data_IF_902070524177
#
_entry.id   IF_902070524177
#
_cell.length_a   1.000
_cell.length_b   1.000
_cell.length_c   1.000
_cell.angle_alpha   90.00
_cell.angle_beta   90.00
_cell.angle_gamma   90.00
#
_symmetry.space_group_name_H-M   'P 1'
#
loop_
_entity.id
_entity.type
_entity.pdbx_description
1 polymer ?
#
# COMPACT_ATOMS: atom_id res chain seq x y z
N UNK A 1 83.17 -32.85 -59.61
CA UNK A 1 82.05 -33.64 -58.34
C UNK A 1 81.39 -32.01 -57.93
N UNK A 2 80.41 -31.81 -58.15
CA UNK A 2 80.15 -31.06 -56.88
C UNK A 2 78.52 -31.04 -57.68
N UNK A 3 77.85 -31.77 -56.52
CA UNK A 3 76.17 -31.37 -56.33
C UNK A 3 75.76 -30.11 -56.03
N UNK A 4 74.88 -29.90 -56.91
CA UNK A 4 73.88 -28.79 -56.72
C UNK A 4 72.76 -29.43 -55.93
N UNK A 5 72.73 -28.25 -54.97
CA UNK A 5 71.11 -28.56 -53.94
C UNK A 5 70.01 -27.93 -54.70
N UNK A 6 69.42 -27.92 -55.25
CA UNK A 6 67.97 -27.43 -55.57
C UNK A 6 66.99 -27.33 -54.53
N UNK A 7 67.18 -25.67 -53.95
CA UNK A 7 66.33 -25.50 -52.55
C UNK A 7 64.64 -24.90 -53.43
N UNK A 8 63.71 -25.98 -53.70
CA UNK A 8 62.26 -24.88 -53.84
C UNK A 8 61.75 -24.28 -52.66
N UNK A 9 61.52 -23.35 -52.87
CA UNK A 9 60.72 -22.62 -51.84
C UNK A 9 59.58 -22.11 -52.30
N UNK A 10 58.38 -22.57 -51.13
CA UNK A 10 57.46 -23.13 -51.38
C UNK A 10 57.11 -21.75 -50.67
N UNK A 11 56.28 -20.93 -51.49
CA UNK A 11 55.48 -19.43 -50.97
C UNK A 11 54.05 -19.91 -50.79
N UNK A 12 54.18 -20.36 -49.64
CA UNK A 12 52.50 -20.15 -48.85
C UNK A 12 51.99 -18.80 -48.93
N UNK A 13 51.32 -18.66 -50.04
CA UNK A 13 50.47 -17.43 -49.59
C UNK A 13 49.43 -17.35 -48.94
N UNK A 14 49.88 -16.50 -47.33
CA UNK A 14 48.93 -15.99 -46.33
C UNK A 14 47.69 -15.47 -47.29
N UNK A 15 46.62 -15.96 -47.74
CA UNK A 15 45.24 -15.25 -47.78
C UNK A 15 44.98 -14.88 -46.64
N UNK A 16 45.41 -13.72 -46.15
CA UNK A 16 44.27 -13.13 -45.59
C UNK A 16 43.21 -12.30 -45.42
N UNK A 17 42.16 -13.39 -45.68
CA UNK A 17 40.69 -12.86 -45.09
C UNK A 17 40.62 -11.42 -44.39
N UNK A 18 40.73 -10.70 -44.74
CA UNK A 18 40.36 -9.43 -44.45
C UNK A 18 38.62 -9.52 -44.30
N UNK A 19 37.91 -9.90 -43.06
CA UNK A 19 36.05 -9.99 -43.62
C UNK A 19 36.21 -8.41 -43.11
N UNK A 20 35.49 -8.39 -44.31
CA UNK A 20 35.02 -6.83 -44.97
C UNK A 20 33.72 -6.72 -43.48
N UNK A 21 34.05 -5.92 -42.49
CA UNK A 21 32.68 -5.80 -41.45
C UNK A 21 31.82 -5.17 -42.46
N UNK A 22 30.66 -6.16 -42.64
CA UNK A 22 29.28 -5.47 -43.51
C UNK A 22 28.42 -4.34 -42.98
N UNK A 23 29.14 -2.62 -43.58
CA UNK A 23 28.22 -1.86 -42.78
C UNK A 23 27.26 -1.70 -43.09
N UNK A 24 26.70 -1.80 -41.23
CA UNK A 24 25.33 -1.30 -41.26
C UNK A 24 24.63 -0.46 -42.22
N UNK A 25 23.42 -0.76 -42.59
CA UNK A 25 23.03 0.32 -43.16
C UNK A 25 21.74 1.13 -41.82
N UNK A 26 22.27 2.49 -41.89
CA UNK A 26 21.69 2.87 -40.58
C UNK A 26 20.10 3.24 -40.86
N UNK A 27 19.97 3.66 -42.19
CA UNK A 27 18.08 3.96 -42.58
C UNK A 27 17.44 2.99 -42.51
N UNK A 28 17.82 1.51 -42.71
CA UNK A 28 17.16 0.47 -42.53
C UNK A 28 16.91 0.37 -41.36
N UNK A 29 18.08 0.52 -40.00
CA UNK A 29 17.82 -0.15 -38.65
C UNK A 29 16.91 0.89 -38.06
N UNK A 30 17.02 2.13 -38.36
CA UNK A 30 16.20 3.52 -38.00
C UNK A 30 14.78 3.07 -38.19
N UNK A 31 14.50 3.15 -40.02
CA UNK A 31 12.88 2.63 -39.95
C UNK A 31 12.51 1.06 -39.28
N UNK A 32 13.48 0.04 -38.99
CA UNK A 32 13.02 -0.78 -37.94
C UNK A 32 12.83 -0.33 -36.67
N UNK A 33 13.27 0.48 -35.83
CA UNK A 33 12.96 1.39 -34.59
C UNK A 33 11.64 2.16 -34.66
N UNK A 34 11.71 2.75 -35.81
CA UNK A 34 10.32 4.55 -36.02
C UNK A 34 9.20 3.37 -35.83
N UNK A 35 8.99 2.01 -37.21
CA UNK A 35 8.16 1.29 -37.40
C UNK A 35 8.11 0.34 -36.23
N UNK A 36 8.77 0.24 -35.21
CA UNK A 36 8.60 -0.83 -33.71
C UNK A 36 9.22 -2.54 -34.31
N UNK A 37 9.43 -2.55 -35.46
CA UNK A 37 9.59 -3.96 -36.30
C UNK A 37 11.01 -4.42 -35.39
N UNK A 38 10.99 -4.74 -34.10
CA UNK A 38 12.10 -5.13 -33.34
C UNK A 38 12.00 -6.64 -33.74
N UNK A 39 11.67 -7.20 -34.38
CA UNK A 39 11.72 -8.69 -34.38
C UNK A 39 12.90 -8.52 -35.96
N UNK A 40 12.41 -7.84 -36.82
CA UNK A 40 13.02 -7.18 -37.79
C UNK A 40 14.46 -7.00 -38.16
N UNK A 41 14.63 -6.00 -37.41
CA UNK A 41 15.84 -5.30 -36.96
C UNK A 41 16.47 -6.19 -36.27
N UNK A 42 16.00 -6.94 -35.26
CA UNK A 42 17.16 -8.33 -34.76
C UNK A 42 17.98 -8.94 -35.78
N UNK A 43 16.78 -9.60 -36.55
CA UNK A 43 17.49 -10.57 -37.67
C UNK A 43 18.34 -9.93 -38.75
N UNK A 44 17.79 -8.34 -38.97
CA UNK A 44 19.03 -7.69 -39.43
C UNK A 44 20.50 -8.04 -39.21
N UNK A 45 20.16 -7.08 -38.29
CA UNK A 45 21.68 -7.29 -37.05
C UNK A 45 22.88 -8.53 -37.03
N UNK A 46 21.70 -9.87 -36.66
CA UNK A 46 22.35 -11.23 -36.70
C UNK A 46 23.04 -11.58 -38.45
N UNK A 47 22.15 -10.78 -39.12
CA UNK A 47 22.54 -11.62 -40.50
C UNK A 47 23.90 -10.14 -41.17
N UNK A 48 24.39 -9.95 -40.16
CA UNK A 48 25.68 -8.52 -40.14
C UNK A 48 26.82 -9.32 -39.56
N UNK A 49 26.32 -9.37 -38.38
CA UNK A 49 27.32 -9.96 -36.76
C UNK A 49 27.52 -11.61 -37.26
N UNK A 50 28.52 -12.11 -36.80
CA UNK A 50 28.71 -13.18 -36.31
C UNK A 50 27.96 -13.68 -35.15
N UNK A 51 27.43 -15.10 -35.33
CA UNK A 51 26.66 -15.86 -33.95
C UNK A 51 28.00 -15.77 -33.25
N UNK A 52 28.95 -15.75 -33.07
CA UNK A 52 30.13 -15.73 -32.11
C UNK A 52 30.57 -14.41 -31.70
N UNK A 53 29.99 -13.10 -32.37
CA UNK A 53 30.37 -12.20 -32.04
C UNK A 53 30.82 -11.65 -31.08
N UNK A 54 32.09 -11.00 -30.42
CA UNK A 54 32.29 -10.06 -28.68
C UNK A 54 32.29 -8.53 -29.13
N UNK A 55 31.76 -8.44 -30.03
CA UNK A 55 31.17 -6.77 -30.16
C UNK A 55 30.14 -6.78 -29.09
N UNK A 56 30.46 -5.89 -28.16
CA UNK A 56 29.83 -5.34 -27.03
C UNK A 56 28.34 -4.63 -27.65
N UNK A 57 28.53 -3.82 -28.63
CA UNK A 57 28.04 -2.95 -29.10
C UNK A 57 26.78 -3.74 -30.56
N UNK A 58 27.59 -4.79 -30.70
CA UNK A 58 26.67 -5.32 -31.97
C UNK A 58 25.41 -6.24 -30.99
N UNK A 59 26.28 -6.87 -29.66
CA UNK A 59 25.08 -7.56 -28.98
C UNK A 59 24.56 -6.29 -28.16
N UNK A 60 24.62 -5.75 -27.65
CA UNK A 60 23.50 -4.99 -27.03
C UNK A 60 22.87 -4.14 -28.04
N UNK A 61 22.89 -4.30 -28.97
CA UNK A 61 22.14 -3.83 -30.25
C UNK A 61 20.97 -4.86 -30.54
N UNK A 62 21.00 -6.12 -30.77
CA UNK A 62 20.78 -7.59 -30.81
C UNK A 62 19.88 -7.65 -29.79
N UNK A 63 20.46 -7.90 -28.41
CA UNK A 63 19.89 -8.37 -27.61
C UNK A 63 18.93 -6.95 -27.08
N UNK A 64 19.09 -5.34 -27.21
CA UNK A 64 17.87 -4.33 -26.79
C UNK A 64 16.81 -5.15 -28.27
N UNK A 65 16.70 -5.47 -29.23
CA UNK A 65 15.96 -5.88 -30.13
C UNK A 65 15.09 -6.83 -29.89
N UNK A 66 15.59 -7.67 -29.48
CA UNK A 66 15.11 -9.21 -29.14
C UNK A 66 14.33 -9.18 -27.79
N UNK A 67 14.64 -7.99 -26.92
CA UNK A 67 13.97 -7.88 -25.15
C UNK A 67 12.67 -6.92 -26.11
N UNK A 68 12.76 -5.90 -26.76
CA UNK A 68 11.77 -5.16 -27.52
C UNK A 68 10.77 -5.95 -28.21
N UNK A 69 11.13 -7.02 -28.76
CA UNK A 69 10.55 -7.99 -29.68
C UNK A 69 9.61 -9.00 -28.61
N UNK A 70 10.03 -8.87 -27.47
CA UNK A 70 9.42 -10.01 -26.58
C UNK A 70 10.49 -11.58 -26.13
N UNK A 71 11.18 -11.68 -27.47
CA UNK A 71 12.23 -12.75 -26.86
C UNK A 71 13.21 -12.50 -26.38
N UNK A 72 12.67 -12.49 -24.69
CA UNK A 72 13.46 -12.33 -23.43
C UNK A 72 14.21 -13.26 -23.58
N UNK A 73 14.31 -14.49 -23.68
CA UNK A 73 15.79 -15.57 -23.75
C UNK A 73 16.39 -15.39 -24.59
N UNK A 74 16.68 -14.97 -25.87
CA UNK A 74 17.32 -14.77 -26.85
C UNK A 74 17.87 -13.37 -26.53
N UNK A 75 17.17 -12.37 -26.07
CA UNK A 75 17.97 -11.13 -25.69
C UNK A 75 18.84 -11.35 -24.08
N UNK A 76 18.28 -12.18 -23.33
CA UNK A 76 19.00 -12.60 -21.79
C UNK A 76 20.64 -13.24 -22.34
N UNK A 77 20.39 -14.04 -23.28
CA UNK A 77 21.77 -14.78 -23.79
C UNK A 77 23.12 -13.72 -24.33
N UNK A 78 22.23 -13.00 -25.16
CA UNK A 78 23.62 -11.82 -25.25
C UNK A 78 23.61 -11.17 -23.63
N UNK A 79 23.24 -10.31 -23.25
CA UNK A 79 23.47 -9.35 -22.22
C UNK A 79 24.14 -10.31 -21.38
N UNK A 80 23.55 -11.65 -20.95
CA UNK A 80 24.73 -12.62 -20.58
C UNK A 80 26.29 -12.97 -20.92
N UNK A 81 26.62 -12.60 -22.38
CA UNK A 81 27.70 -12.68 -23.23
C UNK A 81 28.11 -11.45 -23.13
N UNK A 82 27.49 -10.49 -23.00
CA UNK A 82 28.21 -8.85 -22.76
C UNK A 82 28.29 -8.62 -21.30
N UNK A 83 27.92 -9.29 -20.21
CA UNK A 83 28.39 -9.60 -18.89
C UNK A 83 29.55 -10.73 -18.79
N UNK A 84 29.88 -11.35 -19.54
CA UNK A 84 31.05 -12.39 -19.37
C UNK A 84 32.60 -11.38 -19.95
N UNK A 85 32.02 -10.61 -20.59
CA UNK A 85 32.87 -9.62 -21.82
C UNK A 85 33.72 -8.77 -20.57
N UNK A 86 32.33 -8.18 -20.54
CA UNK A 86 31.99 -6.64 -19.39
C UNK A 86 31.63 -6.86 -18.32
N UNK A 87 32.15 -7.76 -17.17
CA UNK A 87 31.91 -7.92 -15.99
C UNK A 87 30.96 -6.60 -15.45
N UNK A 88 30.15 -5.75 -14.63
CA UNK A 88 30.12 -5.13 -13.95
C UNK A 88 29.38 -3.74 -14.30
N UNK A 89 28.92 -4.34 -15.85
CA UNK A 89 28.87 -3.02 -16.50
C UNK A 89 27.13 -2.28 -16.27
N UNK A 90 26.50 -1.57 -15.51
CA UNK A 90 25.70 -1.69 -14.71
C UNK A 90 24.00 -1.01 -15.46
N UNK A 91 24.42 -0.56 -17.19
CA UNK A 91 23.66 -0.99 -18.37
C UNK A 91 22.98 -2.22 -18.56
N UNK A 92 23.68 -3.16 -18.57
CA UNK A 92 23.59 -4.84 -19.01
C UNK A 92 23.03 -4.92 -18.08
N UNK A 93 23.66 -4.61 -16.61
CA UNK A 93 23.10 -5.78 -14.97
C UNK A 93 21.13 -4.99 -15.35
N UNK A 94 21.15 -3.84 -15.55
CA UNK A 94 19.45 -3.49 -15.76
C UNK A 94 18.58 -4.38 -16.34
N UNK A 95 19.83 -4.03 -18.04
CA UNK A 95 18.74 -5.38 -18.83
C UNK A 95 18.55 -6.38 -18.19
N UNK A 96 19.09 -7.31 -17.77
CA UNK A 96 19.37 -8.45 -17.00
C UNK A 96 18.36 -8.71 -15.93
N UNK A 97 18.05 -7.48 -15.64
CA UNK A 97 17.34 -7.54 -14.17
C UNK A 97 16.13 -7.58 -14.72
N UNK A 98 15.77 -6.55 -15.75
CA UNK A 98 14.36 -6.15 -16.45
C UNK A 98 13.79 -7.61 -17.14
N UNK A 99 14.92 -8.28 -17.85
CA UNK A 99 14.28 -9.48 -18.32
C UNK A 99 13.91 -10.34 -17.72
N UNK A 100 14.76 -10.96 -16.40
CA UNK A 100 14.40 -12.05 -15.44
C UNK A 100 12.80 -11.32 -14.59
N UNK A 101 12.65 -10.11 -14.55
CA UNK A 101 11.56 -9.36 -14.13
C UNK A 101 10.20 -9.80 -14.47
N UNK A 102 10.83 -9.86 -16.27
CA UNK A 102 9.13 -9.52 -17.10
C UNK A 102 9.03 -11.29 -17.39
N UNK A 103 10.18 -12.47 -17.03
CA UNK A 103 9.91 -13.65 -17.18
C UNK A 103 9.23 -14.30 -16.08
N UNK A 104 9.20 -13.00 -14.83
CA UNK A 104 8.67 -14.14 -13.48
C UNK A 104 9.63 -14.26 -12.69
N UNK A 105 11.11 -14.49 -13.25
CA UNK A 105 12.24 -14.87 -12.60
C UNK A 105 12.31 -13.67 -11.84
N UNK A 106 11.51 -13.35 -10.34
CA UNK A 106 12.23 -12.33 -9.16
C UNK A 106 13.20 -12.89 -8.96
N UNK A 107 13.58 -13.93 -8.03
CA UNK A 107 15.14 -14.25 -7.63
C UNK A 107 16.37 -13.38 -8.40
N UNK A 108 16.41 -13.69 -9.74
CA UNK A 108 17.61 -13.25 -10.36
C UNK A 108 17.25 -11.68 -10.64
N UNK A 109 16.28 -11.12 -10.67
CA UNK A 109 16.25 -9.85 -10.80
C UNK A 109 16.30 -9.24 -10.13
N UNK A 110 16.31 -9.59 -8.64
CA UNK A 110 16.73 -9.33 -7.28
C UNK A 110 18.21 -9.31 -7.30
N UNK A 111 19.08 -10.46 -7.88
CA UNK A 111 20.16 -10.90 -7.62
C UNK A 111 20.89 -9.36 -8.12
N UNK A 112 20.58 -9.49 -9.50
CA UNK A 112 21.41 -8.40 -10.42
C UNK A 112 21.40 -6.86 -9.95
N UNK A 113 19.89 -6.46 -9.70
CA UNK A 113 19.84 -5.57 -8.93
C UNK A 113 20.70 -5.03 -7.55
N UNK A 114 21.13 -6.14 -6.26
CA UNK A 114 21.74 -6.26 -5.34
C UNK A 114 23.30 -5.95 -5.92
N UNK A 115 23.70 -6.48 -6.82
CA UNK A 115 24.42 -6.15 -7.50
C UNK A 115 24.86 -5.02 -8.15
N UNK A 116 24.35 -4.56 -8.50
CA UNK A 116 23.85 -2.83 -9.26
C UNK A 116 24.20 -2.01 -7.68
N UNK A 117 23.32 -2.49 -6.66
CA UNK A 117 23.93 -0.70 -5.46
C UNK A 117 24.98 -1.53 -4.83
N UNK A 118 25.54 -2.67 -5.11
CA UNK A 118 27.31 -2.82 -4.65
C UNK A 118 28.25 -1.97 -5.16
N UNK A 119 27.75 -2.15 -6.73
CA UNK A 119 28.69 -1.24 -7.38
C UNK A 119 28.70 -0.18 -7.08
N UNK A 120 27.40 0.40 -7.21
CA UNK A 120 26.63 2.07 -6.90
C UNK A 120 25.52 2.14 -5.89
N UNK A 121 26.40 2.59 -4.96
CA UNK A 121 25.47 2.82 -3.10
C UNK A 121 24.62 3.92 -3.36
N UNK A 122 24.32 4.91 -4.53
CA UNK A 122 23.28 5.71 -4.89
C UNK A 122 22.90 5.61 -5.74
N UNK A 123 22.54 4.54 -6.08
CA UNK A 123 21.41 4.09 -7.20
C UNK A 123 20.42 4.20 -7.04
N UNK A 124 19.57 5.18 -7.39
CA UNK A 124 18.30 5.49 -7.18
C UNK A 124 17.26 4.31 -7.58
N UNK A 125 17.82 4.55 -9.15
CA UNK A 125 16.47 3.29 -9.84
C UNK A 125 16.79 2.15 -9.17
N UNK A 126 18.06 1.05 -9.03
CA UNK A 126 18.23 0.17 -8.46
C UNK A 126 17.49 0.01 -6.60
N UNK A 127 17.62 0.53 -5.61
CA UNK A 127 16.56 0.88 -4.41
C UNK A 127 15.27 0.75 -4.96
N UNK A 128 14.48 1.65 -5.58
CA UNK A 128 13.38 1.68 -6.13
C UNK A 128 12.63 0.66 -6.98
N UNK A 129 13.45 -0.29 -7.41
CA UNK A 129 12.85 -1.97 -8.02
C UNK A 129 13.74 -3.11 -7.11
N UNK A 130 13.83 -2.88 -6.21
CA UNK A 130 15.17 -3.96 -4.95
C UNK A 130 13.51 -3.87 -4.30
N UNK A 131 12.85 -2.20 -3.77
CA UNK A 131 11.75 -2.73 -3.04
C UNK A 131 10.27 -3.34 -3.58
N UNK A 132 10.04 -3.41 -4.86
CA UNK A 132 9.23 -4.41 -5.20
C UNK A 132 9.79 -5.87 -4.84
N UNK A 133 10.52 -6.39 -5.12
CA UNK A 133 11.21 -7.69 -4.69
C UNK A 133 11.58 -7.81 -3.00
N UNK A 134 11.26 -6.98 -2.07
CA UNK A 134 11.48 -7.14 -0.56
C UNK A 134 10.54 -8.50 -0.36
N UNK A 135 11.11 -9.42 0.81
CA UNK A 135 10.66 -10.61 1.17
C UNK A 135 9.59 -10.16 2.52
N UNK A 136 10.21 -8.65 3.22
CA UNK A 136 9.47 -8.53 4.29
C UNK A 136 8.83 -6.88 4.26
N UNK A 137 7.80 -6.00 5.18
CA UNK A 137 8.04 -5.07 5.05
C UNK A 137 8.76 -4.52 5.76
N UNK A 138 10.34 -4.71 6.48
CA UNK A 138 11.12 -4.11 7.11
C UNK A 138 11.93 -4.21 5.80
N UNK A 139 12.59 -5.05 5.52
CA UNK A 139 13.47 -4.80 4.50
C UNK A 139 12.75 -3.68 2.83
N UNK A 140 11.86 -3.94 2.71
CA UNK A 140 10.67 -2.54 1.67
C UNK A 140 11.20 -1.33 2.34
N UNK A 141 11.07 -1.47 3.48
CA UNK A 141 10.85 0.24 3.97
C UNK A 141 12.71 0.31 4.14
N UNK A 142 13.58 -0.44 4.01
CA UNK A 142 14.60 0.13 4.16
C UNK A 142 15.62 0.30 2.94
N UNK A 143 15.00 -0.38 1.83
CA UNK A 143 14.97 0.16 0.36
C UNK A 143 14.32 1.13 0.13
N UNK A 144 13.06 1.31 0.16
CA UNK A 144 12.06 2.58 -0.03
C UNK A 144 12.85 3.85 0.90
N UNK A 145 13.27 3.45 1.83
CA UNK A 145 14.27 5.16 2.77
C UNK A 145 15.31 5.06 2.02
N UNK A 146 16.40 4.23 1.08
CA UNK A 146 17.44 4.71 1.07
C UNK A 146 17.64 5.27 -0.49
N UNK A 147 16.12 4.87 -1.21
CA UNK A 147 15.41 5.25 -2.38
C UNK A 147 15.34 6.92 -2.43
N UNK A 148 14.23 7.27 -1.04
CA UNK A 148 13.67 8.23 -0.69
C UNK A 148 14.72 9.26 -0.37
N UNK A 149 15.85 8.96 0.33
CA UNK A 149 17.14 9.52 0.62
C UNK A 149 17.93 10.12 -0.58
N UNK A 150 17.18 9.67 -1.38
CA UNK A 150 18.41 10.06 -2.87
C UNK A 150 17.31 10.75 -4.09
N UNK A 151 16.08 10.96 -3.66
CA UNK A 151 15.21 11.76 -4.17
C UNK A 151 13.78 11.46 -3.58
N UNK A 152 14.30 12.51 -2.40
CA UNK A 152 12.82 12.86 -1.19
C UNK A 152 11.19 13.33 -2.63
N UNK A 153 11.32 13.91 -3.83
CA UNK A 153 10.48 14.55 -4.34
C UNK A 153 9.97 13.34 -5.33
N UNK A 154 10.45 12.03 -5.54
CA UNK A 154 9.96 11.41 -6.14
C UNK A 154 8.46 10.43 -5.67
N UNK A 155 7.29 10.72 -6.50
CA UNK A 155 6.09 10.62 -6.13
C UNK A 155 5.79 9.09 -5.83
N UNK A 156 6.43 8.61 -6.50
CA UNK A 156 6.22 7.02 -6.35
C UNK A 156 6.82 6.24 -5.31
N UNK A 157 8.07 6.75 -4.72
CA UNK A 157 8.98 6.09 -3.69
C UNK A 157 7.92 6.82 -2.55
N UNK A 158 7.73 8.26 -2.23
CA UNK A 158 6.82 8.59 -1.35
C UNK A 158 5.55 7.99 -1.24
N UNK A 159 5.20 7.34 -2.52
CA UNK A 159 3.96 6.71 -1.88
C UNK A 159 3.69 5.09 -0.78
N UNK A 160 4.87 4.70 -1.88
CA UNK A 160 5.25 3.85 -1.38
C UNK A 160 5.63 3.08 0.16
N UNK A 161 6.43 4.43 0.46
CA UNK A 161 7.00 4.69 1.46
C UNK A 161 5.95 4.88 2.75
N UNK A 162 5.35 5.72 1.96
CA UNK A 162 4.05 5.74 3.18
C UNK A 162 3.10 4.77 3.42
N UNK A 163 2.63 4.14 2.38
CA UNK A 163 1.79 3.15 2.33
C UNK A 163 2.70 2.01 3.41
N UNK A 164 4.34 1.60 3.03
CA UNK A 164 4.85 0.65 3.78
C UNK A 164 4.86 1.17 5.59
N UNK A 165 5.42 2.67 5.59
CA UNK A 165 4.95 3.01 7.23
C UNK A 165 3.42 2.66 7.82
N UNK A 166 2.44 3.04 6.74
CA UNK A 166 1.17 2.83 7.86
C UNK A 166 0.89 1.82 7.48
N UNK A 167 1.39 0.46 7.14
CA UNK A 167 1.33 -0.65 7.48
C UNK A 167 1.93 -1.60 8.64
N UNK A 168 3.41 -0.85 8.84
CA UNK A 168 3.36 -0.96 10.54
C UNK A 168 3.46 0.08 11.29
N UNK A 169 2.18 0.72 11.56
CA UNK A 169 1.90 1.69 12.38
C UNK A 169 2.25 2.50 12.58
N UNK A 170 3.25 3.46 11.33
CA UNK A 170 4.34 4.10 11.73
C UNK A 170 3.67 5.63 11.47
N UNK A 171 2.80 5.93 11.43
CA UNK A 171 2.02 7.49 10.98
C UNK A 171 2.72 8.39 10.86
N UNK A 172 3.57 8.98 11.74
CA UNK A 172 3.66 10.57 11.92
C UNK A 172 5.15 10.13 10.91
N UNK A 173 6.05 9.30 10.08
CA UNK A 173 7.21 9.25 9.44
C UNK A 173 6.35 8.54 7.67
N UNK A 174 5.08 8.43 7.86
CA UNK A 174 4.22 8.45 6.57
C UNK A 174 3.99 9.85 6.04
N UNK A 175 3.38 10.50 7.27
CA UNK A 175 2.74 11.67 7.18
C UNK A 175 3.68 12.84 6.47
N UNK A 176 5.17 12.65 6.74
CA UNK A 176 6.43 13.66 6.63
C UNK A 176 6.83 13.13 5.20
N UNK A 177 6.82 12.21 4.90
CA UNK A 177 7.57 11.47 3.78
C UNK A 177 6.80 12.36 2.45
N UNK A 178 4.79 12.09 2.76
CA UNK A 178 3.85 12.89 1.86
C UNK A 178 4.00 14.24 1.90
N UNK A 179 4.14 14.95 3.21
CA UNK A 179 4.66 16.20 3.00
C UNK A 179 5.33 16.70 2.35
N UNK A 180 6.34 16.66 2.25
CA UNK A 180 7.89 16.55 1.30
C UNK A 180 7.40 16.08 0.10
N UNK A 181 6.92 15.11 -0.47
CA UNK A 181 6.86 14.95 -1.74
C UNK A 181 5.36 15.86 -2.18
N UNK A 182 4.93 15.83 -1.46
CA UNK A 182 3.18 17.23 -1.84
C UNK A 182 4.13 18.59 -1.79
N UNK A 183 5.12 18.98 -1.40
CA UNK A 183 5.27 20.68 -0.92
C UNK A 183 6.57 20.25 -2.46
N UNK A 184 6.51 19.50 -3.44
CA UNK A 184 7.77 19.32 -4.55
C UNK A 184 6.77 19.23 -6.05
N UNK A 185 5.46 18.81 -5.63
CA UNK A 185 4.30 18.52 -6.52
C UNK A 185 3.39 19.01 -5.77
N UNK A 186 2.73 20.24 -5.47
CA UNK A 186 1.35 20.45 -4.59
C UNK A 186 -0.09 20.07 -5.26
N UNK A 187 -0.17 19.87 -7.25
CA UNK A 187 -1.03 19.10 -7.69
C UNK A 187 -1.47 17.85 -7.59
N UNK A 188 -0.14 16.79 -6.96
CA UNK A 188 -0.46 15.53 -6.97
C UNK A 188 -1.26 14.84 -6.54
N UNK A 189 -2.51 14.53 -7.02
CA UNK A 189 -3.83 14.26 -6.80
C UNK A 189 -3.31 12.92 -5.82
N UNK A 190 -2.36 11.66 -5.98
CA UNK A 190 -2.19 10.40 -5.37
C UNK A 190 -1.62 10.89 -4.24
N UNK A 191 -0.83 11.70 -4.42
CA UNK A 191 0.00 11.86 -2.95
C UNK A 191 -1.24 12.74 -2.11
N UNK A 192 -1.79 13.81 -2.52
CA UNK A 192 -2.82 14.24 -1.52
C UNK A 192 -4.18 13.44 -1.18
N UNK A 193 -4.81 12.31 -1.61
CA UNK A 193 -5.23 11.22 -1.58
C UNK A 193 -4.38 10.35 -0.01
N UNK A 194 -3.40 10.13 -0.75
CA UNK A 194 -2.58 9.17 0.63
C UNK A 194 -2.59 9.26 1.58
N UNK A 195 -2.69 10.89 1.92
CA UNK A 195 -2.02 11.89 2.72
C UNK A 195 -3.31 12.03 4.06
N UNK A 196 -4.73 11.22 3.29
CA UNK A 196 -6.08 11.87 4.60
C UNK A 196 -5.88 10.83 4.99
N UNK A 197 -6.13 9.55 4.77
CA UNK A 197 -5.85 8.24 5.76
C UNK A 197 -5.03 8.56 6.88
N UNK A 198 -3.28 8.71 6.35
CA UNK A 198 -2.53 8.90 7.37
C UNK A 198 -3.01 10.23 8.10
N UNK A 199 -2.99 11.37 7.50
CA UNK A 199 -3.37 12.55 8.86
C UNK A 199 -4.58 12.38 9.62
N UNK A 200 -5.61 11.50 9.28
CA UNK A 200 -6.60 10.73 10.00
C UNK A 200 -6.36 10.56 11.51
N UNK A 201 -4.84 9.57 10.76
CA UNK A 201 -4.84 8.56 12.01
C UNK A 201 -3.69 9.11 13.23
N UNK A 202 -3.39 10.92 12.92
CA UNK A 202 -2.75 11.89 13.67
C UNK A 202 -3.78 12.64 13.90
N UNK A 203 -4.68 12.52 13.90
CA UNK A 203 -5.86 13.69 14.38
C UNK A 203 -5.86 14.89 13.39
N UNK A 204 -5.24 14.84 12.55
CA UNK A 204 -5.08 16.30 11.63
C UNK A 204 -6.31 16.48 10.82
N UNK A 205 -7.63 16.25 11.39
CA UNK A 205 -9.10 16.28 10.67
C UNK A 205 -9.28 17.66 9.92
N UNK A 206 -8.68 19.11 10.82
CA UNK A 206 -8.80 20.18 9.55
C UNK A 206 -8.21 20.14 8.56
N UNK A 207 -6.67 19.27 7.98
CA UNK A 207 -6.12 19.08 6.99
C UNK A 207 -6.85 18.53 5.94
N UNK A 208 -7.58 16.96 6.88
CA UNK A 208 -7.98 16.62 5.69
C UNK A 208 -9.68 16.54 5.06
N UNK A 209 -9.80 17.86 5.89
CA UNK A 209 -10.93 18.89 5.44
C UNK A 209 -10.82 19.37 4.19
N UNK A 210 -9.36 20.65 4.49
CA UNK A 210 -9.18 21.16 3.74
C UNK A 210 -8.50 20.87 2.38
N UNK A 211 -7.79 19.59 2.34
CA UNK A 211 -7.48 18.63 1.03
C UNK A 211 -8.70 17.99 0.43
N UNK A 212 -9.31 17.31 1.24
CA UNK A 212 -10.35 16.35 0.36
C UNK A 212 -11.47 17.58 -0.04
N UNK A 213 -11.98 18.74 0.32
CA UNK A 213 -13.17 19.47 -0.30
C UNK A 213 -12.10 19.91 -1.43
N UNK A 214 -10.99 20.26 -1.53
CA UNK A 214 -10.33 20.98 -3.17
C UNK A 214 -10.31 19.34 -3.73
N UNK A 215 -10.51 17.94 -3.55
CA UNK A 215 -10.01 16.93 -4.20
C UNK A 215 -11.42 16.89 -4.93
N UNK A 216 -12.68 17.11 -3.94
CA UNK A 216 -13.66 16.32 -4.27
C UNK A 216 -14.46 17.71 -5.35
N UNK A 217 -14.14 18.75 -5.68
CA UNK A 217 -14.28 20.04 -6.38
C UNK A 217 -14.07 19.12 -7.78
N UNK A 218 -13.23 18.69 -8.34
CA UNK A 218 -13.04 17.57 -9.39
C UNK A 218 -13.42 16.58 -9.71
N UNK A 219 -13.44 15.41 -8.73
CA UNK A 219 -14.12 14.13 -8.79
C UNK A 219 -14.67 13.85 -7.69
N UNK A 220 -15.49 13.26 -7.53
CA UNK A 220 -16.43 12.45 -6.14
C UNK A 220 -15.78 10.89 -5.80
N UNK A 221 -14.35 11.12 -5.11
CA UNK A 221 -13.86 9.55 -4.80
C UNK A 221 -14.64 9.30 -3.47
N UNK A 222 -14.67 7.95 -4.07
CA UNK A 222 -15.42 7.09 -2.54
C UNK A 222 -14.25 6.88 -0.95
N UNK A 223 -12.83 7.33 -1.51
CA UNK A 223 -11.77 7.34 -0.58
C UNK A 223 -12.04 8.61 0.36
N UNK A 224 -12.05 9.75 -0.55
CA UNK A 224 -11.92 11.13 0.14
C UNK A 224 -12.97 10.84 0.85
N UNK A 225 -14.13 10.74 0.35
CA UNK A 225 -15.34 10.84 0.99
C UNK A 225 -15.53 10.48 2.41
N UNK A 226 -14.70 8.92 2.26
CA UNK A 226 -14.59 8.18 3.28
C UNK A 226 -14.12 9.02 4.36
N UNK A 227 -13.08 9.57 4.29
CA UNK A 227 -11.84 9.97 5.22
C UNK A 227 -12.43 11.20 5.40
N UNK A 228 -12.70 12.18 4.52
CA UNK A 228 -13.79 13.37 5.31
C UNK A 228 -15.00 13.50 6.37
N UNK A 229 -15.62 12.50 6.09
CA UNK A 229 -16.74 11.98 6.31
C UNK A 229 -16.68 11.93 8.20
N UNK A 230 -14.81 11.11 8.39
CA UNK A 230 -14.47 10.64 9.67
C UNK A 230 -13.85 11.78 10.18
N UNK A 231 -13.12 12.56 9.45
CA UNK A 231 -12.82 13.87 9.96
C UNK A 231 -13.70 15.16 10.76
N UNK A 232 -14.75 14.65 10.06
CA UNK A 232 -15.76 15.83 10.27
C UNK A 232 -16.51 15.32 11.05
N UNK A 233 -17.12 14.00 11.54
CA UNK A 233 -17.03 13.54 12.78
C UNK A 233 -16.41 14.07 14.02
N UNK A 234 -14.94 13.29 14.16
CA UNK A 234 -14.24 13.97 15.07
C UNK A 234 -13.97 15.73 15.19
N UNK A 235 -14.13 16.51 14.15
CA UNK A 235 -14.45 17.61 14.26
C UNK A 235 -16.23 17.90 15.06
N UNK A 236 -16.99 17.20 15.16
CA UNK A 236 -18.12 17.23 15.16
C UNK A 236 -19.33 18.01 14.80
N UNK A 237 -18.52 18.58 13.46
CA UNK A 237 -19.80 18.47 11.78
C UNK A 237 -20.38 17.25 11.41
N UNK A 238 -21.14 16.64 12.83
CA UNK A 238 -22.21 15.49 12.44
C UNK A 238 -23.08 15.70 11.44
N UNK A 239 -23.40 17.11 10.80
CA UNK A 239 -24.41 17.29 9.55
C UNK A 239 -23.52 16.88 8.47
N UNK A 240 -22.65 17.41 8.68
CA UNK A 240 -21.71 17.27 6.96
C UNK A 240 -21.00 15.82 6.97
N UNK A 241 -20.62 15.02 8.09
CA UNK A 241 -20.39 13.71 8.37
C UNK A 241 -21.72 12.93 7.67
N UNK A 242 -22.47 13.31 7.89
CA UNK A 242 -23.82 12.09 7.75
C UNK A 242 -24.04 12.50 5.85
N UNK A 243 -23.85 13.92 5.75
CA UNK A 243 -24.04 14.42 4.00
C UNK A 243 -23.32 13.65 3.35
N UNK A 244 -22.06 14.07 3.49
CA UNK A 244 -20.98 12.77 2.86
C UNK A 244 -21.77 11.40 3.21
N UNK A 245 -21.63 10.98 3.74
CA UNK A 245 -21.94 9.20 3.59
C UNK A 245 -23.48 8.66 3.61
N UNK A 246 -24.08 9.75 2.95
CA UNK A 246 -25.45 9.64 2.31
C UNK A 246 -24.95 9.59 0.66
N UNK A 247 -24.23 10.44 0.39
CA UNK A 247 -23.50 10.08 -1.09
C UNK A 247 -22.70 8.95 -1.48
N UNK A 248 -22.47 8.35 0.06
CA UNK A 248 -21.59 6.86 -0.12
C UNK A 248 -22.98 5.72 -0.39
N UNK A 249 -23.84 5.96 0.75
CA UNK A 249 -25.34 5.31 0.22
C UNK A 249 -26.10 5.63 -0.99
N UNK A 250 -25.98 6.37 -1.86
CA UNK A 250 -26.32 6.68 -3.06
C UNK A 250 -25.59 5.96 -3.94
N UNK A 251 -24.32 6.11 -3.80
CA UNK A 251 -23.48 4.99 -4.85
C UNK A 251 -23.41 3.86 -4.66
N UNK A 252 -24.35 3.32 -3.84
CA UNK A 252 -24.26 1.66 -3.12
C UNK A 252 -22.86 1.30 -2.66
N UNK A 253 -22.07 1.86 -1.89
CA UNK A 253 -20.38 1.80 -1.98
C UNK A 253 -20.46 1.80 -0.41
N UNK A 254 -21.56 1.57 0.74
CA UNK A 254 -21.66 1.61 2.12
C UNK A 254 -20.82 0.59 2.72
N UNK A 255 -20.16 0.53 3.89
CA UNK A 255 -19.42 -0.57 4.25
C UNK A 255 -19.64 0.07 5.90
N UNK A 256 -19.31 -1.30 6.96
CA UNK A 256 -19.89 -1.09 8.35
C UNK A 256 -18.95 0.30 9.20
N UNK A 257 -18.21 0.86 8.77
CA UNK A 257 -17.07 1.88 9.33
C UNK A 257 -18.71 3.17 8.57
N UNK A 258 -18.74 3.05 7.65
CA UNK A 258 -19.86 4.60 7.50
C UNK A 258 -20.79 4.28 8.03
N UNK A 259 -21.33 3.61 8.10
CA UNK A 259 -22.88 3.09 8.74
C UNK A 259 -22.57 3.03 10.54
N UNK A 260 -21.64 2.86 10.89
CA UNK A 260 -20.98 3.28 11.97
C UNK A 260 -21.28 4.75 12.73
N UNK A 261 -20.17 5.47 11.67
CA UNK A 261 -20.01 6.64 11.96
C UNK A 261 -21.82 8.00 11.93
N UNK A 262 -22.34 7.32 10.50
CA UNK A 262 -23.68 7.44 10.56
C UNK A 262 -24.72 7.41 11.73
N UNK A 263 -24.28 6.06 12.55
CA UNK A 263 -25.60 6.05 13.48
C UNK A 263 -25.11 6.96 14.65
N UNK A 264 -23.56 6.89 14.74
CA UNK A 264 -23.31 7.69 16.32
C UNK A 264 -23.59 9.46 15.75
N UNK A 265 -23.14 10.16 14.50
CA UNK A 265 -23.86 11.00 14.03
C UNK A 265 -25.43 11.06 14.10
N UNK A 266 -25.87 10.39 13.54
CA UNK A 266 -27.37 10.67 14.79
C UNK A 266 -27.37 11.01 15.42
N UNK A 267 -26.85 9.91 16.67
CA UNK A 267 -27.45 10.28 18.11
C UNK A 267 -26.50 11.12 18.33
N UNK A 268 -25.70 12.07 18.19
CA UNK A 268 -25.21 13.44 18.80
C UNK A 268 -26.00 14.55 18.08
N UNK A 269 -26.46 14.58 16.76
CA UNK A 269 -28.19 15.23 15.93
C UNK A 269 -29.15 14.88 17.45
N UNK A 270 -29.11 13.92 18.25
CA UNK A 270 -30.35 13.61 18.65
C UNK A 270 -31.24 13.10 17.86
N UNK A 271 -31.05 12.70 16.60
CA UNK A 271 -32.22 11.73 15.88
C UNK A 271 -32.10 10.42 15.80
N UNK A 272 -32.52 9.84 17.09
CA UNK A 272 -32.51 8.53 17.58
C UNK A 272 -32.88 7.78 16.78
N UNK A 273 -34.22 7.74 16.10
CA UNK A 273 -35.10 6.89 15.00
C UNK A 273 -33.50 6.79 13.69
N UNK A 274 -33.12 7.33 13.29
CA UNK A 274 -32.61 7.16 11.95
C UNK A 274 -30.68 6.52 12.61
N UNK A 275 -30.53 7.14 14.42
CA UNK A 275 -29.51 6.60 14.95
C UNK A 275 -29.61 5.04 15.07
N UNK A 276 -30.96 4.53 15.31
CA UNK A 276 -31.29 3.39 15.67
C UNK A 276 -30.98 2.50 14.15
N UNK A 277 -31.90 2.93 13.28
CA UNK A 277 -31.81 2.25 11.70
C UNK A 277 -30.42 1.90 11.30
N UNK A 278 -28.87 3.32 11.29
CA UNK A 278 -27.91 2.87 11.07
C UNK A 278 -27.28 1.79 12.00
N UNK A 279 -27.15 2.31 13.11
CA UNK A 279 -27.06 1.09 14.31
C UNK A 279 -27.42 0.05 13.70
N UNK A 280 -28.56 -1.16 13.06
CA UNK A 280 -28.73 -1.71 13.06
C UNK A 280 -28.43 -1.97 11.71
N UNK A 281 -27.86 -1.81 10.50
CA UNK A 281 -27.64 -1.62 9.47
C UNK A 281 -26.29 -2.16 9.39
N UNK A 282 -25.73 -1.33 10.71
CA UNK A 282 -24.41 -1.20 11.06
C UNK A 282 -23.76 -2.85 11.14
N UNK A 283 -25.01 -3.26 12.03
CA UNK A 283 -24.72 -4.93 13.24
C UNK A 283 -25.18 -5.89 11.42
N UNK A 284 -25.72 -5.43 10.72
CA UNK A 284 -26.23 -6.48 9.73
C UNK A 284 -25.42 -6.52 8.65
N UNK A 285 -24.30 -5.66 8.32
CA UNK A 285 -23.19 -5.38 7.38
C UNK A 285 -21.86 -6.26 8.26
N UNK A 286 -21.86 -6.15 9.29
CA UNK A 286 -21.17 -6.36 10.33
C UNK A 286 -20.39 -8.03 10.12
N UNK A 287 -18.96 -7.96 9.72
CA UNK A 287 -18.40 -9.49 9.57
C UNK A 287 -16.97 -8.96 10.46
N UNK A 288 -17.09 -8.42 11.93
CA UNK A 288 -16.37 -8.25 12.19
C UNK A 288 -16.00 -8.40 13.38
N UNK A 289 -14.75 -8.36 14.47
CA UNK A 289 -14.53 -8.79 15.79
C UNK A 289 -15.51 -7.16 16.76
N UNK A 290 -15.53 -6.49 16.05
CA UNK A 290 -16.29 -5.07 16.34
C UNK A 290 -18.25 -5.15 17.18
N UNK A 291 -18.31 -6.66 16.48
CA UNK A 291 -20.04 -6.84 16.60
C UNK A 291 -20.27 -6.37 18.28
N UNK A 292 -19.80 -7.06 19.26
CA UNK A 292 -19.59 -6.22 20.60
C UNK A 292 -20.20 -4.60 20.48
N UNK A 293 -18.84 -3.80 20.21
CA UNK A 293 -19.09 -2.24 20.04
C UNK A 293 -20.55 -2.12 19.54
N UNK A 294 -20.60 -2.46 18.36
CA UNK A 294 -21.87 -1.63 17.85
C UNK A 294 -23.54 -2.05 18.49
N UNK A 295 -23.39 -3.40 19.23
CA UNK A 295 -24.45 -4.09 20.06
C UNK A 295 -24.51 -2.90 20.91
N UNK A 296 -23.32 -2.09 21.97
CA UNK A 296 -22.91 -1.06 22.78
C UNK A 296 -23.83 -0.03 22.44
N UNK A 297 -23.41 0.49 21.13
CA UNK A 297 -23.87 1.62 20.52
C UNK A 297 -25.19 1.70 20.13
N UNK A 298 -25.76 0.65 19.76
CA UNK A 298 -27.49 0.81 19.61
C UNK A 298 -27.82 0.92 21.03
N UNK A 299 -28.10 -0.55 22.12
CA UNK A 299 -27.89 0.14 23.55
C UNK A 299 -27.90 1.15 24.12
N UNK A 300 -26.69 1.77 24.15
CA UNK A 300 -26.95 3.53 24.19
C UNK A 300 -28.00 4.42 23.90
N UNK A 301 -27.86 4.10 22.55
CA UNK A 301 -29.33 4.85 21.46
C UNK A 301 -30.68 4.55 22.20
N UNK A 302 -31.10 3.36 22.47
CA UNK A 302 -32.05 2.93 23.20
C UNK A 302 -31.89 3.52 24.56
N UNK A 303 -31.20 3.50 25.37
CA UNK A 303 -31.12 4.12 26.77
C UNK A 303 -31.34 5.64 26.55
N UNK A 304 -30.91 6.71 25.31
CA UNK A 304 -31.32 8.12 24.77
C UNK A 304 -32.54 8.47 24.41
N UNK A 305 -33.31 6.85 24.09
CA UNK A 305 -34.68 7.21 23.94
C UNK A 305 -35.29 6.38 25.12
N UNK A 306 -35.21 6.54 26.27
CA UNK A 306 -35.31 5.86 27.50
C UNK A 306 -36.39 4.45 27.12
N UNK A 307 -35.69 3.47 26.19
CA UNK A 307 -36.39 2.31 26.14
C UNK A 307 -35.21 1.25 26.39
N UNK A 308 -35.36 1.54 27.89
CA UNK A 308 -33.92 0.54 28.78
C UNK A 308 -34.61 -1.23 28.52
N UNK A 309 -35.62 -1.72 28.19
CA UNK A 309 -35.89 -3.00 28.14
C UNK A 309 -34.59 -3.02 26.78
N UNK A 310 -35.02 -2.39 25.93
CA UNK A 310 -34.06 -2.71 24.41
C UNK A 310 -32.77 -2.33 24.54
N UNK A 311 -32.59 -2.00 25.59
CA UNK A 311 -31.02 -1.46 26.05
C UNK A 311 -30.35 -2.61 26.52
N UNK A 312 -31.40 -3.44 27.42
CA UNK A 312 -30.59 -4.29 28.31
C UNK A 312 -30.81 -5.83 26.70
N UNK A 313 -31.40 -5.88 26.68
CA UNK A 313 -31.78 -6.69 25.14
C UNK A 313 -30.36 -6.53 24.40
N UNK A 314 -30.22 -5.65 23.55
CA UNK A 314 -29.18 -4.99 22.61
C UNK A 314 -27.85 -5.38 23.63
N UNK A 315 -27.28 -5.03 25.04
CA UNK A 315 -26.09 -5.25 25.65
C UNK A 315 -25.78 -6.36 25.93
N UNK A 316 -26.52 -7.18 26.22
CA UNK A 316 -26.91 -8.72 26.34
C UNK A 316 -26.91 -9.19 25.13
N UNK A 317 -27.00 -8.78 24.21
CA UNK A 317 -26.63 -9.36 22.81
C UNK A 317 -25.39 -9.33 22.19
N UNK A 318 -24.68 -8.09 22.65
CA UNK A 318 -23.23 -7.94 21.92
C UNK A 318 -22.47 -8.56 23.09
N UNK A 319 -22.88 -9.23 24.36
CA UNK A 319 -22.05 -10.28 25.37
C UNK A 319 -21.76 -11.69 24.67
N UNK A 320 -22.36 -11.94 23.68
CA UNK A 320 -22.76 -13.38 23.01
C UNK A 320 -21.70 -13.24 22.19
N UNK A 321 -21.31 -11.97 21.60
CA UNK A 321 -19.82 -11.87 20.71
C UNK A 321 -18.61 -11.23 21.43
N UNK A 322 -18.25 -11.06 22.33
CA UNK A 322 -17.44 -10.82 23.19
C UNK A 322 -17.11 -10.42 25.03
N UNK A 323 -16.82 -10.40 25.37
CA UNK A 323 -16.38 -9.90 27.03
C UNK A 323 -16.44 -8.18 26.76
N UNK A 324 -17.43 -7.64 27.71
CA UNK A 324 -16.84 -6.24 27.53
C UNK A 324 -17.29 -5.12 28.97
N UNK A 325 -15.71 -4.47 29.48
CA UNK A 325 -16.12 -3.89 30.42
C UNK A 325 -17.85 -2.32 30.96
N UNK A 326 -17.17 -1.94 29.50
CA UNK A 326 -18.42 -1.11 29.45
C UNK A 326 -19.90 -1.19 29.32
N UNK A 327 -20.12 -2.77 28.95
CA UNK A 327 -21.47 -3.41 28.80
C UNK A 327 -21.59 -3.92 30.11
N UNK A 328 -20.77 -4.44 30.82
CA UNK A 328 -20.96 -5.13 31.99
C UNK A 328 -21.81 -3.55 33.23
N UNK A 329 -20.98 -2.43 33.17
CA UNK A 329 -21.39 -1.38 33.92
C UNK A 329 -22.38 -0.68 33.32
N UNK A 330 -22.61 -0.53 32.27
CA UNK A 330 -24.29 0.32 31.99
C UNK A 330 -25.15 -0.76 32.07
N UNK A 331 -25.21 -1.99 32.12
CA UNK A 331 -26.35 -2.91 32.38
C UNK A 331 -26.75 -2.80 33.94
N UNK A 332 -25.21 -2.70 35.05
CA UNK A 332 -25.37 -2.45 36.14
C UNK A 332 -25.90 -1.20 36.20
N UNK A 333 -26.26 -0.25 36.05
CA UNK A 333 -26.66 1.06 35.86
C UNK A 333 -27.97 1.01 35.56
N UNK A 334 -28.68 0.87 34.49
CA UNK A 334 -29.60 0.33 33.67
C UNK A 334 -30.37 -0.51 34.97
N UNK A 335 -30.00 -1.55 35.52
CA UNK A 335 -31.17 -2.37 36.34
C UNK A 335 -30.78 -1.52 37.38
N UNK A 336 -30.38 -0.43 37.97
CA UNK A 336 -30.09 -0.41 39.66
C UNK A 336 -30.78 1.16 39.36
N UNK A 337 -30.61 1.99 38.53
CA UNK A 337 -31.18 3.44 38.14
C UNK A 337 -32.50 3.51 37.82
N UNK A 338 -32.72 3.07 36.55
CA UNK A 338 -33.84 3.10 35.68
C UNK A 338 -34.71 1.74 36.07
N UNK A 339 -34.75 0.02 36.16
CA UNK A 339 -35.30 -0.99 35.94
C UNK A 339 -35.92 -0.94 37.37
N UNK A 340 -34.86 -0.33 38.39
CA UNK A 340 -35.15 -0.74 39.84
C UNK A 340 -35.07 -2.13 40.04
N UNK A 341 -34.19 -3.05 39.81
CA UNK A 341 -34.30 -4.57 39.68
C UNK A 341 -32.27 -4.67 40.22
N UNK A 342 -32.46 -4.02 41.78
CA UNK A 342 -31.46 -4.28 43.03
C UNK A 342 -30.29 -5.63 42.24
N UNK A 343 -31.14 -6.59 42.51
CA UNK A 343 -30.17 -8.27 42.15
C UNK A 343 -29.47 -8.52 40.89
N UNK A 344 -29.97 -7.71 39.88
CA UNK A 344 -29.46 -7.49 38.50
C UNK A 344 -28.20 -6.46 38.54
N UNK A 345 -28.87 -5.67 38.90
CA UNK A 345 -27.63 -4.39 39.15
C UNK A 345 -26.45 -5.00 39.64
N UNK A 346 -26.55 -5.71 41.20
CA UNK A 346 -25.57 -6.63 41.79
C UNK A 346 -24.41 -7.24 41.25
N UNK A 347 -25.43 -7.96 40.41
CA UNK A 347 -24.84 -9.08 39.27
C UNK A 347 -23.95 -8.31 38.16
N UNK A 348 -24.50 -7.74 37.27
CA UNK A 348 -23.21 -7.02 36.49
C UNK A 348 -22.77 -6.14 36.74
N UNK A 349 -22.42 -5.48 37.98
CA UNK A 349 -21.62 -4.72 38.88
C UNK A 349 -20.33 -5.64 39.32
N UNK A 350 -20.43 -7.01 39.69
CA UNK A 350 -19.45 -8.20 39.93
C UNK A 350 -19.10 -8.61 38.65
N UNK A 351 -19.63 -8.99 38.03
CA UNK A 351 -19.20 -9.02 36.59
C UNK A 351 -18.51 -8.25 35.61
N UNK A 352 -18.47 -6.77 35.97
CA UNK A 352 -17.88 -5.42 35.41
C UNK A 352 -16.14 -5.77 36.56
N UNK A 353 -16.37 -5.79 37.82
CA UNK A 353 -15.28 -6.03 38.68
C UNK A 353 -14.51 -7.37 38.21
N UNK A 354 -15.30 -8.41 37.93
CA UNK A 354 -14.20 -9.82 37.87
C UNK A 354 -13.83 -9.76 35.92
N UNK A 355 -13.78 -8.56 35.64
CA UNK A 355 -13.87 -8.39 34.05
C UNK A 355 -12.21 -7.79 33.79
N UNK A 356 -11.56 -7.86 35.07
CA UNK A 356 -10.64 -6.75 35.46
C UNK A 356 -10.42 -5.45 35.03
N UNK A 357 -10.88 -4.19 35.17
CA UNK A 357 -11.41 -2.91 34.64
C UNK A 357 -9.93 -2.58 34.72
N UNK A 358 -9.65 -1.35 33.51
CA UNK A 358 -8.54 -0.47 33.86
C UNK A 358 -8.40 0.37 35.39
N UNK A 359 -7.29 -0.14 36.22
CA UNK A 359 -7.70 0.60 37.39
C UNK A 359 -7.42 2.07 37.58
N UNK A 360 -6.55 2.91 36.13
CA UNK A 360 -6.73 4.30 36.16
C UNK A 360 -7.56 4.97 35.41
N UNK A 361 -8.18 4.75 34.15
CA UNK A 361 -8.90 5.12 33.41
C UNK A 361 -9.90 4.67 33.71
N UNK A 362 -10.44 3.77 34.72
CA UNK A 362 -11.98 3.04 34.89
C UNK A 362 -12.03 3.83 36.21
N UNK A 363 -10.82 4.26 37.48
CA UNK A 363 -11.16 4.20 38.73
C UNK A 363 -12.98 4.80 39.46
N UNK A 364 -13.24 5.67 38.56
CA UNK A 364 -14.51 6.02 39.15
C UNK A 364 -15.46 5.27 39.32
N UNK A 365 -15.84 4.23 38.20
CA UNK A 365 -17.01 3.64 37.73
C UNK A 365 -16.51 2.26 38.48
N UNK A 366 -15.28 1.98 38.67
CA UNK A 366 -14.92 1.01 39.91
C UNK A 366 -15.46 1.01 41.67
N UNK A 367 -15.18 2.39 41.51
CA UNK A 367 -15.47 2.80 43.35
C UNK A 367 -17.11 2.88 43.12
N UNK A 368 -17.49 3.28 42.36
CA UNK A 368 -19.07 3.56 42.26
C UNK A 368 -19.35 1.86 42.29
N UNK A 369 -19.30 1.00 41.71
CA UNK A 369 -19.56 -0.58 41.77
C UNK A 369 -19.51 -1.03 42.81
N UNK A 370 -18.01 -0.65 43.15
CA UNK A 370 -17.99 -1.45 44.75
C UNK A 370 -18.76 -0.71 45.72
N UNK A 371 -19.47 0.58 45.56
CA UNK A 371 -19.90 0.97 47.06
C UNK A 371 -21.42 0.51 46.58
N UNK A 372 -21.66 0.26 45.08
CA UNK A 372 -23.43 -0.07 45.49
C UNK A 372 -23.64 -1.39 45.44
N UNK A 373 -22.49 -2.69 45.19
CA UNK A 373 -23.11 -3.60 45.58
C UNK A 373 -23.62 -4.05 47.10
N UNK A 374 -23.01 -3.46 48.16
CA UNK A 374 -23.72 -3.96 49.20
C UNK A 374 -25.25 -3.41 49.50
N UNK A 375 -25.42 -2.26 49.15
CA UNK A 375 -26.69 -1.68 49.35
C UNK A 375 -27.74 -2.02 48.66
N UNK A 376 -27.41 -2.53 47.62
CA UNK A 376 -28.45 -3.82 46.19
C UNK A 376 -28.91 -5.12 46.59
N UNK A 377 -28.11 -5.39 48.13
CA UNK A 377 -28.34 -6.75 48.32
C UNK A 377 -29.79 -7.11 49.18
#
# INVERSE_FOLDING_TARGET
>A
MRKGICLCIILLGFNSLTAQSAKIDTEKLLEYYETQRYADAAKYLQSIYPGDTEDIKALSQIAYCNMMAGKLPEAEKNYLKINTIQPNNLPTLFSLASINSRRGNAANAKTYLQQIVQLDSVNFNAYKQLATYADTPETKLSYLKKANSLSAADADVAYDLSLTYSGLKQYQPAYDVLKTAIASDPENFTLQQALLPVANQLAKYPEVIEIGEKLLKNHADVNVINDMGQAYFYVKDYQKCVSLYKMLEGMGVQNEGTLYFMALSYRELKDYNNAAIYAQKTIDEAISDHTTLYYAALAGIYEAKNQYNDAVTAYKRGLTFGNSNIIYYRLGLLYDLNLKQPKNAATYYQMYLKNHPDQEKEKEQIAYAKGRIPVLK
#
